data_IF_762661290889
#
_entry.id   IF_762661290889
#
_cell.length_a   1.000
_cell.length_b   1.000
_cell.length_c   1.000
_cell.angle_alpha   90.00
_cell.angle_beta   90.00
_cell.angle_gamma   90.00
#
_symmetry.space_group_name_H-M   'P 1'
#
loop_
_entity.id
_entity.type
_entity.pdbx_description
1 polymer ?
#
# COMPACT_ATOMS: atom_id res chain seq x y z
N UNK A 1 -8.68 2.25 9.19
CA UNK A 1 -8.84 3.03 10.17
C UNK A 1 -7.94 3.92 10.17
N UNK A 2 -6.65 3.99 10.18
CA UNK A 2 -5.61 5.14 9.99
C UNK A 2 -5.72 5.99 8.36
N UNK A 3 -5.59 5.55 7.40
CA UNK A 3 -5.82 6.09 6.07
C UNK A 3 -7.10 6.96 6.12
N UNK A 4 -7.99 6.32 6.86
CA UNK A 4 -9.41 6.94 7.12
C UNK A 4 -9.70 8.50 8.00
N UNK A 5 -8.83 8.00 9.15
CA UNK A 5 -8.07 8.80 10.08
C UNK A 5 -7.37 10.34 9.46
N UNK A 6 -6.00 10.09 8.75
CA UNK A 6 -5.65 10.54 7.92
C UNK A 6 -6.40 11.77 7.46
N UNK A 7 -7.10 10.50 6.05
CA UNK A 7 -8.37 11.42 5.36
C UNK A 7 -9.10 12.46 5.82
N UNK A 8 -8.99 12.11 6.83
CA UNK A 8 -10.29 12.70 7.43
C UNK A 8 -9.90 14.35 8.49
N UNK A 9 -8.47 14.11 8.63
CA UNK A 9 -7.86 15.03 9.58
C UNK A 9 -7.08 16.00 8.17
N UNK A 10 -6.76 15.69 7.17
CA UNK A 10 -6.14 16.67 5.80
C UNK A 10 -7.82 16.88 5.02
N UNK A 11 -8.83 17.16 5.58
CA UNK A 11 -10.40 17.82 5.38
C UNK A 11 -10.80 17.07 3.79
N UNK A 12 -10.08 15.99 3.98
CA UNK A 12 -10.63 14.74 2.71
C UNK A 12 -10.20 14.97 1.50
N UNK A 13 -8.95 15.76 1.42
CA UNK A 13 -8.32 16.25 -0.09
C UNK A 13 -7.84 14.76 -0.46
N UNK A 14 -6.94 14.15 0.92
CA UNK A 14 -5.85 12.62 0.36
C UNK A 14 -7.53 12.15 -0.14
N UNK A 15 -7.43 11.42 -1.74
CA UNK A 15 -8.41 10.23 -1.68
C UNK A 15 -8.23 8.94 -0.99
N UNK A 16 -9.12 8.73 -0.33
CA UNK A 16 -9.36 7.23 0.05
C UNK A 16 -9.99 6.30 -1.14
N UNK A 17 -9.08 5.74 -0.86
CA UNK A 17 -9.03 4.54 -2.30
C UNK A 17 -8.19 3.37 -1.14
N UNK A 18 -8.44 1.83 -2.04
CA UNK A 18 -7.60 1.49 -2.05
C UNK A 18 -6.34 1.47 -2.91
N UNK A 19 -5.36 0.23 -2.32
CA UNK A 19 -4.06 0.95 -2.52
C UNK A 19 -3.02 1.37 -1.27
N UNK A 20 -1.71 1.26 -1.74
CA UNK A 20 -1.22 1.86 -0.75
C UNK A 20 0.86 1.49 -1.46
N UNK A 21 1.80 2.09 0.08
CA UNK A 21 2.88 1.52 -0.68
C UNK A 21 3.63 0.01 -0.42
N UNK A 22 4.30 -0.31 -1.04
CA UNK A 22 4.89 -2.24 -0.32
C UNK A 22 5.06 -2.14 1.17
N UNK A 23 5.96 -0.72 1.52
CA UNK A 23 6.17 -0.64 3.31
C UNK A 23 4.85 -0.40 4.05
N UNK A 24 3.63 -0.42 3.19
CA UNK A 24 2.05 -0.46 4.36
C UNK A 24 2.07 -1.35 4.62
N UNK A 25 2.55 -3.11 4.39
CA UNK A 25 2.46 -4.36 4.77
C UNK A 25 3.40 -4.53 5.95
N UNK A 26 4.61 -3.71 5.40
CA UNK A 26 5.91 -3.01 6.86
C UNK A 26 5.17 -2.94 8.03
N UNK A 27 4.70 -1.33 8.19
CA UNK A 27 3.94 -0.93 8.81
C UNK A 27 2.76 -1.63 9.63
N UNK A 28 1.59 -2.21 9.12
CA UNK A 28 0.50 -3.03 9.22
C UNK A 28 0.73 -4.79 10.11
N UNK A 29 2.12 -5.10 9.53
CA UNK A 29 2.71 -6.53 10.24
C UNK A 29 3.11 -5.73 11.52
N UNK A 30 4.29 -4.54 12.03
CA UNK A 30 4.52 -4.64 12.77
C UNK A 30 3.58 -3.62 14.25
N UNK A 31 2.54 -3.15 13.59
CA UNK A 31 1.50 -2.51 14.41
C UNK A 31 0.23 -3.60 14.64
N UNK A 32 0.19 -3.95 14.07
CA UNK A 32 -1.06 -5.03 14.01
C UNK A 32 -1.41 -6.39 13.98
N UNK A 33 0.06 -6.71 13.59
CA UNK A 33 0.63 -7.80 13.81
C UNK A 33 0.20 -8.34 12.04
N UNK A 34 0.00 -10.16 11.99
CA UNK A 34 -0.87 -10.59 10.77
C UNK A 34 -1.63 -11.64 11.55
N UNK A 35 -2.64 -12.64 11.22
CA UNK A 35 -3.74 -13.43 11.01
C UNK A 35 -3.45 -14.23 9.93
N UNK A 36 -2.97 -15.94 9.83
CA UNK A 36 -2.91 -16.52 8.65
C UNK A 36 -4.93 -16.93 8.05
N UNK A 37 -4.14 -16.82 6.40
CA UNK A 37 -5.81 -17.04 5.81
C UNK A 37 -6.56 -18.50 6.25
N UNK A 38 -6.16 -19.24 7.27
CA UNK A 38 -6.92 -20.51 7.71
C UNK A 38 -8.04 -19.79 8.69
N UNK A 39 -7.75 -18.87 10.01
CA UNK A 39 -7.97 -18.20 11.09
C UNK A 39 -8.85 -17.02 10.10
N UNK A 40 -8.60 -16.28 9.56
CA UNK A 40 -9.15 -15.26 8.90
C UNK A 40 -9.37 -15.10 7.38
N UNK A 41 -9.83 -15.95 6.62
CA UNK A 41 -10.34 -15.72 5.43
C UNK A 41 -10.36 -14.47 4.57
N UNK A 42 -11.03 -13.52 4.92
CA UNK A 42 -11.09 -12.50 4.71
C UNK A 42 -12.65 -12.15 3.77
N UNK A 43 -13.19 -13.20 3.89
CA UNK A 43 -14.47 -13.66 3.11
C UNK A 43 -15.40 -14.32 4.29
N UNK A 44 -16.73 -13.57 4.05
CA UNK A 44 -17.41 -14.46 5.28
C UNK A 44 -18.71 -14.41 4.06
N UNK A 45 -19.59 -15.34 4.69
CA UNK A 45 -21.32 -16.10 3.94
C UNK A 45 -20.64 -16.42 2.85
N UNK A 46 -19.72 -17.52 3.06
CA UNK A 46 -19.91 -18.38 2.17
C UNK A 46 -19.43 -17.94 0.54
N UNK A 47 -18.92 -16.86 0.04
CA UNK A 47 -18.30 -16.39 -0.71
C UNK A 47 -16.80 -17.11 -1.10
N UNK A 48 -17.06 -17.53 -2.77
CA UNK A 48 -15.79 -18.00 -3.30
C UNK A 48 -15.00 -17.30 -3.54
N UNK A 49 -13.38 -17.55 -3.55
CA UNK A 49 -12.52 -16.73 -4.23
C UNK A 49 -12.25 -15.95 -5.35
N UNK A 50 -13.51 -16.47 -6.33
CA UNK A 50 -14.31 -16.04 -7.59
C UNK A 50 -15.21 -14.52 -7.28
N UNK A 51 -15.21 -14.42 -5.86
CA UNK A 51 -16.57 -13.45 -5.06
C UNK A 51 -15.53 -12.10 -4.89
N UNK A 52 -14.68 -12.72 -4.86
CA UNK A 52 -13.68 -11.13 -3.94
C UNK A 52 -13.32 -10.19 -4.65
N UNK A 53 -13.60 -10.05 -5.64
CA UNK A 53 -13.40 -8.70 -6.35
C UNK A 53 -14.86 -7.63 -6.24
N UNK A 54 -15.87 -8.52 -6.34
CA UNK A 54 -17.02 -7.54 -6.47
C UNK A 54 -17.65 -7.15 -4.97
N UNK A 55 -17.01 -8.21 -3.84
CA UNK A 55 -17.12 -7.69 -2.49
C UNK A 55 -16.01 -6.42 -2.22
N UNK A 56 -15.09 -6.69 -2.52
CA UNK A 56 -13.95 -5.74 -2.51
C UNK A 56 -14.42 -4.00 -2.36
N UNK A 57 -14.75 -4.27 -4.20
CA UNK A 57 -15.63 -3.23 -5.03
C UNK A 57 -16.42 -2.18 -3.97
N UNK A 58 -17.38 -3.24 -3.60
CA UNK A 58 -19.11 -3.15 -2.82
C UNK A 58 -18.23 -2.05 -1.27
N UNK A 59 -17.44 -2.99 -0.67
CA UNK A 59 -16.96 -2.59 0.29
C UNK A 59 -16.45 -1.50 0.51
N UNK A 60 -15.41 -1.17 -1.12
CA UNK A 60 -14.82 0.26 -0.89
C UNK A 60 -15.65 1.50 -1.15
N UNK A 61 -16.76 1.04 -1.84
CA UNK A 61 -17.60 2.31 -2.17
C UNK A 61 -18.89 2.19 -1.05
N UNK A 62 -19.08 1.56 -0.22
CA UNK A 62 -19.45 1.89 1.37
C UNK A 62 -18.50 2.64 2.06
N UNK A 63 -17.66 2.23 2.43
CA UNK A 63 -16.72 2.83 3.08
C UNK A 63 -16.10 4.27 2.47
N UNK A 64 -16.34 4.43 1.23
CA UNK A 64 -15.78 6.05 0.76
C UNK A 64 -16.95 6.53 1.01
N UNK A 65 -18.51 6.14 0.62
CA UNK A 65 -20.02 6.56 0.58
C UNK A 65 -19.89 6.91 2.44
N UNK A 66 -19.54 5.96 3.42
CA UNK A 66 -19.55 6.78 4.63
C UNK A 66 -18.77 8.18 4.79
N UNK A 67 -17.45 8.11 4.26
CA UNK A 67 -16.41 8.88 4.68
C UNK A 67 -16.85 10.32 3.91
N UNK A 68 -17.82 9.81 3.20
CA UNK A 68 -18.61 11.25 2.30
C UNK A 68 -19.17 11.61 2.70
N UNK A 69 -19.74 11.06 3.66
CA UNK A 69 -21.24 11.28 4.26
C UNK A 69 -20.33 12.59 5.20
N UNK A 70 -19.09 11.86 6.05
CA UNK A 70 -18.89 12.82 7.17
C UNK A 70 -18.19 14.01 6.84
N UNK A 71 -18.00 14.18 5.80
CA UNK A 71 -17.53 15.62 5.29
C UNK A 71 -18.45 16.52 5.21
N UNK A 72 -19.71 16.07 5.23
CA UNK A 72 -20.87 17.20 4.93
C UNK A 72 -21.45 17.52 6.92
N UNK A 73 -20.41 16.90 7.59
CA UNK A 73 -21.30 17.13 9.13
C UNK A 73 -20.02 18.10 9.56
N UNK A 74 -20.27 19.40 10.26
CA UNK A 74 -19.72 20.47 11.07
C UNK A 74 -19.24 19.57 12.44
N UNK A 75 -19.85 18.33 12.76
CA UNK A 75 -18.60 17.96 14.11
C UNK A 75 -19.08 16.32 13.48
N UNK A 76 -18.52 15.57 13.73
CA UNK A 76 -17.99 14.13 13.91
C UNK A 76 -18.68 13.74 15.00
N UNK A 77 -18.87 12.52 14.91
CA UNK A 77 -19.20 11.65 16.07
C UNK A 77 -18.80 11.08 17.19
N UNK A 78 -18.08 10.69 18.02
CA UNK A 78 -17.34 10.47 18.47
C UNK A 78 -17.12 9.24 18.41
N UNK A 79 -17.99 8.08 17.56
CA UNK A 79 -18.16 6.43 17.70
C UNK A 79 -17.75 6.61 16.17
N UNK A 80 -17.55 7.32 15.12
CA UNK A 80 -17.48 7.54 13.41
C UNK A 80 -16.02 6.60 12.84
N UNK A 81 -15.23 6.08 14.00
CA UNK A 81 -14.23 4.96 13.61
C UNK A 81 -14.80 3.73 13.47
N UNK A 82 -15.49 3.60 14.85
CA UNK A 82 -16.47 2.62 15.18
C UNK A 82 -17.39 2.10 14.13
N UNK A 83 -17.81 3.10 13.67
CA UNK A 83 -19.37 2.79 12.51
C UNK A 83 -18.08 2.61 11.39
N UNK A 84 -16.98 2.93 11.03
CA UNK A 84 -15.98 2.57 9.57
C UNK A 84 -16.01 0.76 10.27
N UNK A 85 -15.52 0.73 11.58
CA UNK A 85 -14.73 -0.68 11.74
C UNK A 85 -15.55 -1.49 11.19
N UNK A 86 -17.31 -1.28 12.01
CA UNK A 86 -18.15 -2.39 12.02
C UNK A 86 -18.61 -2.67 10.15
N UNK A 87 -18.31 -1.83 9.08
CA UNK A 87 -18.28 -2.01 8.02
C UNK A 87 -17.54 -2.68 7.74
N UNK A 88 -16.55 -2.57 8.28
CA UNK A 88 -15.23 -3.88 7.59
C UNK A 88 -15.12 -5.58 8.44
N UNK A 89 -15.90 -5.06 9.35
CA UNK A 89 -16.06 -6.34 9.75
C UNK A 89 -17.03 -7.29 9.71
N UNK A 90 -18.19 -6.49 9.07
CA UNK A 90 -19.35 -6.87 8.50
C UNK A 90 -18.59 -7.89 6.84
N UNK A 91 -18.18 -6.88 6.17
CA UNK A 91 -17.46 -7.57 4.87
C UNK A 91 -16.28 -9.20 5.05
N UNK A 92 -15.10 -8.49 6.39
CA UNK A 92 -14.27 -9.46 6.06
C UNK A 92 -14.15 -9.89 7.43
N UNK A 93 -14.95 -10.16 8.02
CA UNK A 93 -15.13 -10.25 9.75
C UNK A 93 -14.04 -9.69 10.52
N UNK A 94 -14.56 -9.78 12.09
CA UNK A 94 -13.60 -8.88 12.99
C UNK A 94 -12.24 -9.78 12.52
N UNK A 95 -11.60 -8.83 13.23
CA UNK A 95 -10.00 -8.95 13.18
C UNK A 95 -10.02 -9.92 14.64
N UNK A 96 -9.57 -11.17 15.02
CA UNK A 96 -9.33 -11.78 16.06
C UNK A 96 -7.82 -11.01 17.31
N UNK A 97 -8.65 -11.15 18.18
CA UNK A 97 -7.26 -10.86 19.43
C UNK A 97 -6.31 -11.78 19.84
N UNK A 98 -6.67 -12.94 19.65
CA UNK A 98 -6.22 -14.28 19.82
C UNK A 98 -6.64 -14.92 19.07
N UNK A 99 -5.99 -16.15 18.81
CA UNK A 99 -6.52 -17.24 17.72
C UNK A 99 -5.62 -18.77 18.23
N UNK A 100 -6.08 -19.88 17.62
CA UNK A 100 -5.35 -20.93 17.68
C UNK A 100 -5.04 -21.91 16.49
N UNK A 101 -3.42 -21.28 16.01
CA UNK A 101 -3.11 -21.73 14.60
C UNK A 101 -2.07 -23.17 15.03
N UNK A 102 -2.13 -23.98 13.96
CA UNK A 102 -1.08 -25.29 14.06
C UNK A 102 -1.05 -26.53 15.96
N UNK A 103 -1.90 -26.14 16.71
CA UNK A 103 -1.69 -26.09 18.21
C UNK A 103 -1.47 -25.52 18.88
N UNK A 104 -0.95 -23.97 18.85
CA UNK A 104 -1.06 -23.14 19.45
C UNK A 104 -1.65 -21.72 19.41
N UNK A 105 -1.41 -21.46 20.41
CA UNK A 105 -2.75 -19.70 21.03
C UNK A 105 -1.46 -18.73 20.55
N UNK A 106 -2.01 -17.55 19.71
CA UNK A 106 -1.45 -16.75 19.10
C UNK A 106 -2.40 -15.49 19.15
N UNK A 107 -1.31 -14.60 19.84
CA UNK A 107 -2.04 -12.81 19.00
C UNK A 107 -1.46 -12.54 17.73
N UNK A 108 -2.09 -11.52 16.91
CA UNK A 108 -1.55 -10.90 15.81
C UNK A 108 -0.15 -11.04 15.69
N UNK A 109 0.45 -9.80 16.74
CA UNK A 109 1.79 -9.94 16.83
C UNK A 109 2.62 -10.73 17.29
N UNK A 110 2.42 -11.78 18.27
CA UNK A 110 2.67 -12.84 18.67
C UNK A 110 3.16 -14.26 17.79
N UNK A 111 1.97 -13.89 16.71
CA UNK A 111 2.83 -14.58 15.41
C UNK A 111 3.77 -14.25 14.24
N UNK A 112 3.67 -12.85 14.35
CA UNK A 112 4.70 -12.05 13.44
C UNK A 112 5.74 -12.55 13.80
N UNK A 113 6.14 -12.49 15.39
CA UNK A 113 7.27 -13.24 15.79
C UNK A 113 7.82 -14.53 15.86
N UNK A 114 6.86 -15.03 16.05
CA UNK A 114 7.10 -16.87 15.30
C UNK A 114 7.59 -17.47 14.10
N UNK A 115 7.14 -16.15 12.72
CA UNK A 115 7.75 -16.30 12.02
C UNK A 115 9.24 -15.96 11.46
N UNK A 116 9.70 -15.30 12.69
CA UNK A 116 11.19 -14.30 12.23
C UNK A 116 10.96 -13.15 11.74
N UNK A 117 9.61 -12.46 11.28
CA UNK A 117 9.69 -11.53 10.64
C UNK A 117 10.20 -10.02 11.66
N UNK A 118 10.53 -9.45 10.91
CA UNK A 118 11.26 -8.01 12.14
C UNK A 118 11.29 -7.05 10.77
N UNK A 119 10.27 -6.13 11.32
CA UNK A 119 9.88 -4.99 10.27
C UNK A 119 11.55 -4.45 10.09
N UNK A 120 12.56 -3.81 11.04
CA UNK A 120 13.92 -3.39 10.37
C UNK A 120 14.76 -4.14 9.60
N UNK A 121 14.55 -5.28 9.14
CA UNK A 121 14.94 -6.49 8.20
C UNK A 121 14.93 -5.87 6.39
N UNK A 122 13.31 -4.79 6.17
CA UNK A 122 12.94 -4.36 5.02
C UNK A 122 13.14 -2.93 5.22
N UNK A 123 13.65 -2.14 3.85
CA UNK A 123 14.18 -1.07 3.18
C UNK A 123 13.38 -0.81 2.01
N UNK A 124 12.76 0.35 2.07
CA UNK A 124 12.25 0.92 1.02
C UNK A 124 13.39 1.66 0.62
N UNK A 125 13.54 1.53 -0.90
CA UNK A 125 14.56 1.71 -1.86
C UNK A 125 13.88 2.65 -2.61
N UNK A 126 14.63 3.64 -3.42
CA UNK A 126 14.09 4.61 -4.51
C UNK A 126 15.18 4.82 -5.20
N UNK A 127 15.09 5.94 -6.36
CA UNK A 127 15.68 6.60 -7.09
C UNK A 127 15.19 7.77 -8.40
N UNK A 128 15.61 9.15 -7.29
CA UNK A 128 15.06 10.25 -8.03
C UNK A 128 16.76 10.79 -7.99
N UNK A 129 16.37 12.08 -8.73
CA UNK A 129 17.89 12.78 -9.10
C UNK A 129 17.24 14.64 -8.38
N UNK A 130 15.78 14.73 -8.05
CA UNK A 130 15.62 15.65 -7.43
C UNK A 130 15.39 16.16 -5.86
N UNK A 131 16.09 14.77 -5.46
CA UNK A 131 16.34 14.59 -3.45
C UNK A 131 17.99 14.20 -3.53
N UNK A 132 18.62 14.69 -2.60
CA UNK A 132 20.09 14.23 -2.26
C UNK A 132 20.07 12.92 -2.53
N UNK A 133 20.76 11.96 -2.79
CA UNK A 133 21.07 10.52 -2.79
C UNK A 133 21.93 10.32 -1.40
N UNK A 134 21.59 9.21 -1.26
CA UNK A 134 21.90 8.80 0.15
C UNK A 134 21.65 9.49 1.42
N UNK A 135 20.46 9.62 1.20
CA UNK A 135 19.60 10.31 2.44
C UNK A 135 17.76 10.00 2.00
N UNK A 136 17.16 10.02 3.15
CA UNK A 136 15.49 9.61 2.67
C UNK A 136 15.49 10.81 3.00
N UNK A 137 13.98 10.56 2.02
CA UNK A 137 12.79 11.19 1.81
C UNK A 137 11.35 10.86 1.78
N UNK A 138 10.61 11.37 1.93
CA UNK A 138 9.37 10.99 1.43
C UNK A 138 8.54 11.10 -0.17
N UNK A 139 8.50 10.00 -0.12
CA UNK A 139 8.39 9.85 -2.04
C UNK A 139 7.13 10.57 -2.23
N UNK A 140 7.09 11.83 -3.23
CA UNK A 140 5.36 12.42 -3.35
C UNK A 140 4.51 11.50 -4.21
N UNK A 141 4.11 10.48 -3.91
CA UNK A 141 3.11 9.97 -4.57
C UNK A 141 1.91 9.52 -4.01
N UNK A 142 0.70 9.69 -4.59
CA UNK A 142 -0.45 8.97 -3.46
C UNK A 142 -0.56 8.33 -2.69
N UNK A 143 0.24 7.29 -3.26
CA UNK A 143 0.13 5.86 -2.49
C UNK A 143 0.66 5.63 -1.13
N UNK A 144 1.79 6.91 -1.16
CA UNK A 144 2.16 7.05 0.00
C UNK A 144 1.93 8.11 0.52
N UNK A 145 0.50 7.67 0.88
CA UNK A 145 -0.16 8.46 2.54
C UNK A 145 0.29 8.46 3.37
N UNK A 146 1.23 7.86 4.12
CA UNK A 146 1.40 7.72 5.29
C UNK A 146 3.08 8.72 5.30
N UNK A 147 3.40 9.37 4.15
CA UNK A 147 4.54 10.01 3.78
C UNK A 147 5.71 9.35 4.52
N UNK A 148 6.01 8.08 4.01
CA UNK A 148 6.94 7.25 4.75
C UNK A 148 8.28 7.70 3.13
N UNK A 149 8.95 7.41 4.56
CA UNK A 149 10.71 7.53 3.81
C UNK A 149 10.94 6.76 3.17
N UNK A 150 11.47 6.73 2.24
CA UNK A 150 12.79 5.80 1.04
C UNK A 150 13.84 6.07 1.03
N UNK A 151 14.69 5.41 1.34
CA UNK A 151 16.60 5.46 1.16
C UNK A 151 16.74 5.91 -0.47
N UNK A 152 16.73 7.27 -0.85
CA UNK A 152 17.37 7.39 -2.24
C UNK A 152 18.93 7.20 -2.18
N UNK A 153 18.71 6.20 -3.68
CA UNK A 153 20.27 5.94 -4.09
C UNK A 153 20.23 6.23 -5.72
N UNK A 154 21.43 5.92 -6.38
CA UNK A 154 22.00 6.11 -7.46
C UNK A 154 21.32 4.96 -8.18
N UNK A 155 20.45 5.31 -9.59
CA UNK A 155 20.31 4.20 -10.32
C UNK A 155 20.89 3.03 -10.30
N UNK A 156 22.01 3.01 -10.88
CA UNK A 156 23.19 1.99 -10.95
C UNK A 156 23.82 1.28 -9.60
N UNK A 157 23.16 1.54 -8.63
CA UNK A 157 23.26 1.24 -7.20
C UNK A 157 22.14 0.68 -6.99
N UNK A 158 20.90 1.47 -6.95
CA UNK A 158 19.68 0.08 -6.90
C UNK A 158 19.74 -0.95 -7.59
N UNK A 159 20.12 -1.13 -9.31
CA UNK A 159 19.84 -2.02 -9.67
C UNK A 159 20.96 -3.10 -9.27
N UNK A 160 22.12 -2.44 -8.71
CA UNK A 160 23.12 -3.40 -7.81
C UNK A 160 22.67 -4.27 -6.89
N UNK A 161 22.43 -3.34 -5.94
CA UNK A 161 21.10 -3.93 -5.79
C UNK A 161 20.35 -5.27 -5.48
N UNK A 162 19.41 -4.53 -6.38
CA UNK A 162 18.51 -5.53 -6.96
C UNK A 162 18.86 -6.59 -7.14
N UNK A 163 19.96 -6.80 -7.95
CA UNK A 163 20.62 -8.04 -8.90
C UNK A 163 21.02 -8.82 -7.51
N UNK A 164 21.62 -8.23 -6.71
CA UNK A 164 22.65 -9.44 -5.25
C UNK A 164 21.75 -9.92 -4.47
N UNK A 165 20.56 -8.94 -4.15
CA UNK A 165 19.39 -9.51 -3.71
C UNK A 165 18.52 -10.65 -4.23
N UNK A 166 18.53 -10.81 -5.37
CA UNK A 166 18.15 -12.03 -5.96
C UNK A 166 19.26 -13.00 -6.67
N UNK A 167 20.31 -12.74 -6.12
CA UNK A 167 20.98 -13.86 -6.44
C UNK A 167 21.65 -14.30 -4.77
N UNK A 168 20.94 -13.79 -4.45
CA UNK A 168 21.16 -14.15 -2.58
C UNK A 168 20.09 -15.22 -2.60
N UNK A 169 18.96 -15.14 -3.17
CA UNK A 169 17.80 -16.12 -3.26
C UNK A 169 16.61 -14.94 -2.66
N UNK A 170 16.78 -13.66 -2.39
CA UNK A 170 15.76 -12.92 -2.21
C UNK A 170 14.80 -12.59 -2.70
N UNK A 171 13.99 -11.81 -2.84
CA UNK A 171 12.53 -11.46 -3.42
C UNK A 171 12.41 -10.08 -3.39
N UNK A 172 11.52 -9.35 -4.47
CA UNK A 172 11.93 -7.80 -3.88
C UNK A 172 10.38 -7.58 -4.57
N UNK A 173 9.42 -6.70 -3.71
CA UNK A 173 8.72 -5.78 -3.69
C UNK A 173 8.48 -4.54 -4.71
N UNK A 174 8.52 -4.68 -5.68
CA UNK A 174 8.30 -3.60 -6.90
C UNK A 174 7.53 -2.94 -6.99
N UNK A 175 7.34 -1.54 -6.82
CA UNK A 175 6.04 -0.49 -7.16
C UNK A 175 6.67 0.30 -9.12
N UNK A 176 6.00 0.52 -10.11
CA UNK A 176 6.53 1.10 -10.81
C UNK A 176 5.28 1.61 -11.50
N UNK A 177 5.64 2.97 -12.37
CA UNK A 177 3.97 3.27 -12.91
C UNK A 177 4.44 2.10 -14.43
N UNK A 178 3.05 2.48 -14.78
CA UNK A 178 2.66 0.86 -16.14
C UNK A 178 2.44 1.58 -17.01
N UNK A 179 1.46 3.04 -16.88
CA UNK A 179 0.86 3.66 -18.03
C UNK A 179 1.93 4.10 -18.80
N UNK A 180 3.29 4.59 -18.33
CA UNK A 180 3.90 5.12 -19.44
C UNK A 180 3.86 4.24 -21.06
N UNK A 181 3.69 5.15 -21.60
CA UNK A 181 3.83 4.90 -22.96
C UNK A 181 5.15 3.48 -23.76
N UNK A 182 5.92 3.88 -22.92
CA UNK A 182 7.06 2.91 -23.26
C UNK A 182 6.97 1.17 -22.84
N UNK A 183 5.48 1.44 -21.55
CA UNK A 183 5.22 0.32 -20.94
C UNK A 183 4.18 -0.69 -22.23
N UNK A 184 4.38 -1.67 -22.98
CA UNK A 184 3.76 -2.58 -23.48
C UNK A 184 3.08 -3.50 -23.05
N UNK A 185 1.56 -3.39 -23.95
CA UNK A 185 0.91 -4.82 -23.68
C UNK A 185 1.64 -5.99 -24.05
N UNK A 186 2.67 -5.81 -24.70
CA UNK A 186 3.75 -6.72 -25.15
C UNK A 186 3.97 -7.92 -24.18
N UNK A 187 4.74 -7.15 -23.21
CA UNK A 187 5.32 -7.36 -22.05
C UNK A 187 6.87 -6.50 -22.00
N UNK A 188 7.06 -5.68 -23.14
CA UNK A 188 8.47 -5.03 -23.01
C UNK A 188 8.14 -3.90 -22.77
N UNK A 189 8.89 -3.18 -21.64
CA UNK A 189 9.25 -1.84 -21.21
C UNK A 189 10.50 -0.90 -22.17
N UNK A 190 10.16 -0.02 -22.89
CA UNK A 190 11.40 0.85 -23.77
C UNK A 190 11.34 1.77 -22.34
N UNK A 191 13.08 2.08 -22.47
CA UNK A 191 13.31 3.10 -21.75
C UNK A 191 12.93 4.41 -22.73
N UNK A 192 12.23 5.79 -22.46
CA UNK A 192 12.67 6.92 -23.55
C UNK A 192 14.02 6.97 -23.72
N UNK A 193 14.04 8.12 -24.73
CA UNK A 193 15.42 8.71 -24.41
C UNK A 193 15.71 10.16 -23.89
N UNK A 194 16.17 9.66 -23.28
CA UNK A 194 16.76 10.87 -22.31
C UNK A 194 16.89 12.19 -22.89
N UNK A 195 17.54 12.39 -23.49
CA UNK A 195 17.37 13.58 -24.53
C UNK A 195 16.19 14.46 -25.31
N UNK A 196 15.17 13.33 -25.53
CA UNK A 196 13.90 13.63 -25.47
C UNK A 196 12.88 14.05 -24.52
N UNK A 197 13.34 13.56 -23.00
CA UNK A 197 13.06 13.52 -21.72
C UNK A 197 13.08 14.87 -21.93
N UNK A 198 13.84 15.86 -21.68
CA UNK A 198 14.84 16.88 -20.91
C UNK A 198 13.89 18.01 -21.88
N UNK A 199 13.13 18.27 -23.18
CA UNK A 199 13.13 19.15 -23.72
C UNK A 199 11.05 18.99 -23.68
N UNK A 200 10.72 18.10 -22.94
CA UNK A 200 9.10 17.79 -23.08
C UNK A 200 8.70 19.15 -22.16
N UNK A 201 7.25 19.30 -22.62
CA UNK A 201 6.50 20.34 -22.26
C UNK A 201 6.00 19.61 -21.18
N UNK A 202 4.87 20.17 -20.16
CA UNK A 202 4.34 19.93 -18.94
C UNK A 202 3.15 18.82 -19.80
N UNK A 203 2.90 19.39 -21.29
CA UNK A 203 1.41 18.79 -21.28
C UNK A 203 2.24 17.33 -22.69
N UNK A 204 3.49 17.56 -22.57
CA UNK A 204 3.96 16.42 -23.30
C UNK A 204 4.75 15.30 -22.07
N UNK A 205 4.75 15.38 -21.17
CA UNK A 205 5.05 15.36 -20.23
C UNK A 205 3.80 14.20 -19.44
N UNK A 206 2.69 14.69 -18.82
CA UNK A 206 1.04 14.22 -19.31
C UNK A 206 1.04 12.91 -19.99
N UNK A 207 1.60 13.06 -21.53
CA UNK A 207 1.12 12.22 -22.70
C UNK A 207 1.88 10.68 -21.90
N UNK A 208 3.16 11.38 -22.03
CA UNK A 208 4.54 10.06 -21.24
C UNK A 208 4.10 9.37 -20.09
N UNK A 209 3.67 9.92 -19.12
CA UNK A 209 3.35 9.45 -17.67
C UNK A 209 1.91 9.08 -18.05
N UNK A 210 1.28 8.84 -18.96
CA UNK A 210 -0.34 8.53 -18.92
C UNK A 210 -1.73 9.17 -18.20
N UNK A 211 -1.00 10.79 -17.90
CA UNK A 211 -1.92 11.50 -16.94
C UNK A 211 -2.69 12.63 -18.03
#
# INVERSE_FOLDING_TARGET
IDRATYTVRMYNEPRFAEGGSAYDVIYCMEHYGLVPKAVMPGIRYGWTEADTLPVFSELSAVAEGYLNGLKKQKKLSPVWREGLQAIYDTYLGPCPTEFEYEGKTYTPLTYVESLGLVASNYVSLTSYTHHPFYEKFALEVPDNWRMDQMYNVPIDELMAVIDNALAKGYTLAWAADVSEIGFTRKGIGVVPDADKGADLTGSDMAKWVGY
#
